data_IF_023442405381
#
_entry.id   IF_023442405381
#
_cell.length_a   1.000
_cell.length_b   1.000
_cell.length_c   1.000
_cell.angle_alpha   90.00
_cell.angle_beta   90.00
_cell.angle_gamma   90.00
#
_symmetry.space_group_name_H-M   'P 1'
#
loop_
_entity.id
_entity.type
_entity.pdbx_description
1 polymer ?
#
# COMPACT_ATOMS: atom_id res chain seq x y z
N UNK A 1 6.61 33.41 4.57
CA UNK A 1 6.97 32.16 4.74
C UNK A 1 5.63 31.32 3.96
N UNK A 2 6.04 31.42 2.78
CA UNK A 2 5.24 31.18 1.61
C UNK A 2 4.98 29.32 1.96
N UNK A 3 3.48 29.31 2.11
CA UNK A 3 2.53 28.49 1.76
C UNK A 3 2.50 27.79 0.67
N UNK A 4 2.87 27.30 0.19
CA UNK A 4 3.11 26.60 -1.59
C UNK A 4 1.73 25.50 -1.22
N UNK A 5 0.36 26.06 -1.60
CA UNK A 5 -0.53 25.23 -2.07
C UNK A 5 -0.30 24.13 -2.66
N UNK A 6 -0.03 23.11 -1.92
CA UNK A 6 0.29 21.54 -2.57
C UNK A 6 -1.03 21.43 -4.07
N UNK A 7 -0.55 21.80 -4.92
CA UNK A 7 -1.66 20.87 -6.16
C UNK A 7 -1.90 19.73 -5.69
N UNK A 8 -3.21 19.83 -5.92
CA UNK A 8 -3.63 18.17 -6.12
C UNK A 8 -2.81 16.88 -6.78
N UNK A 9 -2.33 16.27 -6.20
CA UNK A 9 -0.90 15.41 -7.12
C UNK A 9 -1.87 13.92 -7.68
N UNK A 10 -1.43 13.85 -8.35
CA UNK A 10 -1.98 12.39 -8.75
C UNK A 10 -2.21 11.49 -8.10
N UNK A 11 -1.76 10.58 -6.53
CA UNK A 11 -1.48 10.61 -5.87
C UNK A 11 -2.70 10.56 -4.81
N UNK A 12 -3.34 11.71 -4.87
CA UNK A 12 -4.70 11.76 -3.74
C UNK A 12 -5.68 11.52 -4.63
N UNK A 13 -5.66 10.70 -6.01
CA UNK A 13 -7.19 10.60 -6.82
C UNK A 13 -7.07 8.90 -6.65
N UNK A 14 -8.73 9.11 -5.59
CA UNK A 14 -8.97 7.59 -5.66
C UNK A 14 -9.14 6.16 -6.77
N UNK A 15 -8.27 5.50 -6.42
CA UNK A 15 -7.83 4.14 -7.45
C UNK A 15 -8.77 3.10 -6.98
N UNK A 16 -9.66 2.75 -7.91
CA UNK A 16 -10.22 1.40 -7.91
C UNK A 16 -9.23 0.32 -7.31
N UNK A 17 -9.05 -0.70 -6.05
CA UNK A 17 -8.03 -1.45 -6.12
C UNK A 17 -8.72 -2.60 -6.72
N UNK A 18 -8.03 -3.38 -7.26
CA UNK A 18 -8.14 -4.93 -8.17
C UNK A 18 -8.61 -5.62 -6.49
N UNK A 19 -9.41 -6.73 -6.35
CA UNK A 19 -9.86 -7.87 -6.13
C UNK A 19 -9.01 -8.23 -5.38
N UNK A 20 -7.46 -8.93 -5.93
CA UNK A 20 -6.35 -9.30 -5.29
C UNK A 20 -5.98 -8.64 -3.64
N UNK A 21 -5.36 -6.94 -4.32
CA UNK A 21 -5.25 -5.71 -3.70
C UNK A 21 -6.17 -6.24 -2.56
N UNK A 22 -7.56 -5.84 -2.77
CA UNK A 22 -8.38 -5.61 -1.40
C UNK A 22 -8.18 -6.95 -0.54
N UNK A 23 -8.20 -7.89 -0.76
CA UNK A 23 -7.60 -8.75 0.50
C UNK A 23 -6.75 -8.70 1.33
N UNK A 24 -6.03 -7.75 0.76
CA UNK A 24 -4.93 -7.09 1.43
C UNK A 24 -5.23 -5.48 2.49
N UNK A 25 -5.49 -4.85 1.57
CA UNK A 25 -5.69 -3.47 1.71
C UNK A 25 -7.49 -3.19 2.05
N UNK A 26 -8.45 -3.96 2.12
CA UNK A 26 -9.68 -3.87 2.32
C UNK A 26 -10.07 -3.01 0.44
N UNK A 27 -11.53 -3.68 0.45
CA UNK A 27 -12.33 -2.96 -0.53
C UNK A 27 -12.61 -1.44 -0.73
N UNK A 28 -12.42 -0.70 -1.66
CA UNK A 28 -13.23 0.96 -1.66
C UNK A 28 -12.22 1.64 -3.01
N UNK A 29 -12.91 2.89 -3.02
CA UNK A 29 -11.98 3.96 -3.85
C UNK A 29 -11.02 4.55 -2.87
N UNK A 30 -9.94 4.38 -2.75
CA UNK A 30 -8.82 5.05 -1.61
C UNK A 30 -7.53 5.35 -2.84
N UNK A 31 -7.04 6.27 -1.65
CA UNK A 31 -5.90 6.93 -2.45
C UNK A 31 -4.88 6.12 -2.68
N UNK A 32 -3.98 6.12 -3.88
CA UNK A 32 -2.48 5.55 -3.67
C UNK A 32 -1.66 5.00 -2.40
N UNK A 33 -1.93 6.25 -1.60
CA UNK A 33 -0.80 6.00 -0.44
C UNK A 33 -1.60 5.28 0.87
N UNK A 34 -3.05 5.49 1.16
CA UNK A 34 -3.73 4.47 1.77
C UNK A 34 -3.54 3.22 1.38
N UNK A 35 -3.65 2.66 0.28
CA UNK A 35 -3.24 1.41 -0.28
C UNK A 35 -1.52 0.33 0.52
N UNK A 36 -0.89 1.72 0.25
CA UNK A 36 0.42 1.49 0.32
C UNK A 36 0.98 1.16 1.80
N UNK A 37 0.08 2.07 2.73
CA UNK A 37 0.02 2.29 4.30
C UNK A 37 -0.61 0.78 4.90
N UNK A 38 -2.01 -0.16 4.34
CA UNK A 38 -2.51 -0.89 4.46
C UNK A 38 -1.79 -2.62 4.12
N UNK A 39 -0.82 -2.09 2.67
CA UNK A 39 -0.40 -3.15 2.07
C UNK A 39 0.92 -3.61 3.53
N UNK A 40 2.07 -1.99 4.16
CA UNK A 40 2.82 -2.29 4.38
C UNK A 40 2.72 -2.82 6.01
N UNK A 41 0.95 -2.31 6.26
CA UNK A 41 0.56 -3.34 8.07
C UNK A 41 0.33 -4.80 7.83
N UNK A 42 -0.53 -4.97 6.83
CA UNK A 42 0.21 -6.10 6.21
C UNK A 42 1.01 -7.08 6.20
N UNK A 43 1.94 -6.53 5.50
CA UNK A 43 3.72 -6.75 5.83
C UNK A 43 4.23 -6.80 7.03
N UNK A 44 4.04 -6.17 7.58
CA UNK A 44 4.67 -6.08 9.26
C UNK A 44 3.75 -7.27 10.09
N UNK A 45 2.41 -7.11 9.87
CA UNK A 45 1.91 -8.17 10.53
C UNK A 45 1.95 -9.44 10.40
N UNK A 46 2.17 -9.92 8.83
CA UNK A 46 2.81 -11.23 8.74
C UNK A 46 3.98 -11.00 8.85
N UNK A 47 4.85 -10.24 9.11
CA UNK A 47 6.31 -10.21 9.18
C UNK A 47 7.02 -10.88 7.95
N UNK A 48 6.18 -10.42 6.87
CA UNK A 48 6.94 -10.88 5.65
C UNK A 48 8.18 -9.98 5.21
N UNK A 49 8.44 -8.92 5.67
CA UNK A 49 9.81 -8.38 5.59
C UNK A 49 11.07 -8.90 6.20
N UNK A 50 12.29 -9.24 5.33
CA UNK A 50 13.34 -9.94 5.47
C UNK A 50 13.76 -8.93 6.74
N UNK A 51 14.17 -9.90 7.61
CA UNK A 51 15.06 -9.75 9.07
C UNK A 51 16.54 -9.23 8.68
N UNK A 52 17.04 -9.64 7.54
CA UNK A 52 18.50 -10.09 7.27
C UNK A 52 18.67 -8.56 6.49
N UNK A 53 17.55 -8.42 5.16
CA UNK A 53 17.55 -6.99 4.37
C UNK A 53 16.10 -6.80 4.25
N UNK A 54 15.92 -5.65 5.39
CA UNK A 54 14.36 -4.98 5.82
C UNK A 54 14.31 -4.59 4.11
N UNK A 55 14.95 -4.29 3.29
CA UNK A 55 14.39 -3.80 1.87
C UNK A 55 13.75 -4.76 0.73
N UNK A 56 13.89 -6.11 1.11
CA UNK A 56 13.16 -7.39 0.75
C UNK A 56 11.84 -7.47 1.08
N UNK A 57 11.10 -7.97 0.74
CA UNK A 57 9.62 -8.54 0.95
C UNK A 57 9.58 -9.78 0.61
N UNK A 58 9.68 -11.02 1.47
CA UNK A 58 8.54 -12.41 1.24
C UNK A 58 7.12 -12.49 0.68
N UNK A 59 6.59 -12.10 -0.10
CA UNK A 59 5.67 -12.11 -0.12
C UNK A 59 4.95 -13.97 -0.09
N UNK A 60 3.69 -13.43 1.24
CA UNK A 60 2.68 -14.59 1.26
C UNK A 60 2.16 -14.73 -0.17
N UNK A 61 1.23 -15.98 -0.25
CA UNK A 61 0.36 -16.17 -0.97
C UNK A 61 -0.65 -15.59 -1.75
N UNK A 62 -1.16 -14.33 -0.55
CA UNK A 62 -1.90 -13.28 -1.03
C UNK A 62 -1.40 -12.63 -1.75
N UNK A 63 0.08 -11.70 -1.24
CA UNK A 63 0.93 -10.51 -2.01
C UNK A 63 1.14 -10.76 -3.36
N UNK A 64 1.72 -12.42 -3.59
CA UNK A 64 2.28 -12.90 -4.27
C UNK A 64 1.47 -12.97 -5.95
N UNK A 65 -0.17 -12.79 -5.31
CA UNK A 65 -1.17 -12.76 -6.38
C UNK A 65 -1.40 -11.38 -6.93
N UNK A 66 -0.65 -10.35 -6.29
CA UNK A 66 -1.21 -8.53 -6.35
C UNK A 66 -0.27 -8.19 -7.27
#
# INVERSE_FOLDING_TARGET
>A
MATSKKKPTAFSRPVEVSEELAQITGAGPMPRTEVTKRLWDYIKKNKLQDSKNKRNINPDDKLAKV
#
